data_IF_465300053042
#
_entry.id   IF_465300053042
#
_cell.length_a   1.000
_cell.length_b   1.000
_cell.length_c   1.000
_cell.angle_alpha   90.00
_cell.angle_beta   90.00
_cell.angle_gamma   90.00
#
_symmetry.space_group_name_H-M   'P 1'
#
loop_
_entity.id
_entity.type
_entity.pdbx_description
1 polymer ?
#
# COMPACT_ATOMS: atom_id res chain seq x y z
N UNK A 1 30.97 -17.09 -16.76
CA UNK A 1 30.10 -17.04 -15.16
C UNK A 1 28.51 -17.09 -14.82
N UNK A 2 28.50 -18.35 -14.77
CA UNK A 2 26.98 -18.93 -14.70
C UNK A 2 26.54 -18.89 -13.28
N UNK A 3 25.39 -17.89 -13.28
CA UNK A 3 24.51 -17.78 -11.72
C UNK A 3 23.85 -19.10 -11.69
N UNK A 4 23.91 -19.75 -10.51
CA UNK A 4 22.91 -21.15 -10.12
C UNK A 4 21.46 -20.40 -9.97
N UNK A 5 20.51 -20.98 -10.12
CA UNK A 5 19.41 -20.68 -9.76
C UNK A 5 19.74 -21.33 -7.83
N UNK A 6 18.69 -20.69 -7.32
CA UNK A 6 18.65 -20.90 -5.93
C UNK A 6 17.32 -22.08 -5.74
N UNK A 7 17.54 -23.22 -5.74
CA UNK A 7 16.42 -24.26 -5.14
C UNK A 7 15.33 -23.77 -4.05
N UNK A 8 14.34 -23.18 -4.46
CA UNK A 8 12.78 -23.08 -3.50
C UNK A 8 13.59 -24.47 -2.55
N UNK A 9 13.27 -24.15 -1.38
CA UNK A 9 13.19 -25.03 -0.13
C UNK A 9 11.89 -25.64 -0.24
N UNK A 10 11.49 -26.88 -0.52
CA UNK A 10 10.00 -27.29 -0.11
C UNK A 10 9.36 -26.80 1.43
N UNK A 11 8.27 -26.11 1.49
CA UNK A 11 7.59 -25.97 3.22
C UNK A 11 7.73 -27.74 3.56
N UNK A 12 8.30 -28.13 4.92
CA UNK A 12 8.12 -28.92 5.43
C UNK A 12 6.60 -28.69 6.01
N UNK A 13 5.64 -29.36 5.97
CA UNK A 13 4.65 -29.94 6.23
C UNK A 13 4.69 -30.12 7.50
N UNK A 14 4.21 -29.39 7.72
CA UNK A 14 4.02 -30.17 10.03
C UNK A 14 3.40 -31.19 10.31
N UNK A 15 3.42 -32.02 10.68
CA UNK A 15 3.25 -33.16 11.50
C UNK A 15 2.25 -32.81 12.47
N UNK A 16 0.80 -32.47 11.93
CA UNK A 16 0.16 -31.84 13.16
C UNK A 16 -1.45 -31.47 12.79
N UNK A 17 -1.92 -32.15 11.33
CA UNK A 17 -2.98 -31.17 10.64
C UNK A 17 -3.96 -32.55 11.50
N UNK A 18 -4.82 -31.78 12.04
CA UNK A 18 -6.11 -32.02 12.40
C UNK A 18 -6.63 -31.80 11.42
N UNK A 19 -7.52 -33.55 10.87
CA UNK A 19 -8.57 -33.40 10.18
C UNK A 19 -9.66 -32.33 10.42
N UNK A 20 -10.19 -32.18 9.35
CA UNK A 20 -11.09 -30.87 9.46
C UNK A 20 -12.47 -31.09 10.12
N UNK A 21 -12.64 -30.96 11.52
CA UNK A 21 -14.10 -31.22 11.82
C UNK A 21 -15.08 -30.43 11.66
N UNK A 22 -16.09 -31.04 10.99
CA UNK A 22 -17.09 -30.52 10.31
C UNK A 22 -18.04 -30.47 11.24
N UNK A 23 -18.31 -29.09 11.93
CA UNK A 23 -19.41 -29.17 13.33
C UNK A 23 -20.75 -29.46 12.85
N UNK A 24 -21.04 -30.17 13.36
CA UNK A 24 -22.45 -30.81 13.30
C UNK A 24 -23.76 -29.87 13.99
N UNK A 25 -24.96 -29.26 13.72
CA UNK A 25 -25.37 -28.41 14.37
C UNK A 25 -26.45 -29.39 15.63
N UNK A 26 -26.63 -30.89 15.09
CA UNK A 26 -27.05 -31.93 16.12
C UNK A 26 -26.49 -33.26 16.07
N UNK A 27 -26.73 -33.86 17.15
CA UNK A 27 -26.49 -34.98 17.56
C UNK A 27 -27.28 -35.68 18.57
N UNK A 28 -28.05 -36.98 18.08
CA UNK A 28 -29.01 -37.77 18.54
C UNK A 28 -28.51 -38.37 20.26
N UNK A 29 -27.34 -38.14 20.30
CA UNK A 29 -26.76 -38.86 21.75
C UNK A 29 -25.16 -38.02 22.14
N UNK A 30 -25.19 -38.09 23.42
CA UNK A 30 -24.42 -37.20 23.80
C UNK A 30 -22.77 -38.24 23.76
N UNK A 31 -22.96 -39.31 23.53
CA UNK A 31 -21.81 -39.68 23.06
C UNK A 31 -21.47 -40.02 21.66
N UNK A 32 -21.80 -39.65 20.59
CA UNK A 32 -21.77 -39.44 19.67
C UNK A 32 -21.02 -37.74 19.08
N UNK A 33 -20.96 -36.49 20.45
CA UNK A 33 -20.95 -35.90 20.19
C UNK A 33 -19.15 -35.75 20.45
N UNK A 34 -18.52 -35.37 19.98
CA UNK A 34 -16.77 -35.42 20.02
C UNK A 34 -16.24 -34.79 21.57
N UNK A 35 -15.66 -35.44 22.15
CA UNK A 35 -15.07 -35.33 23.63
C UNK A 35 -14.53 -33.39 23.93
N UNK A 36 -13.97 -33.01 22.68
CA UNK A 36 -13.58 -31.57 22.86
C UNK A 36 -15.12 -30.64 22.73
N UNK A 37 -15.79 -31.27 22.02
CA UNK A 37 -17.14 -30.19 21.75
C UNK A 37 -18.50 -30.52 23.27
N UNK A 38 -18.33 -31.33 23.74
CA UNK A 38 -19.48 -31.74 24.37
C UNK A 38 -19.77 -30.36 25.26
N UNK A 39 -18.98 -29.22 25.82
CA UNK A 39 -19.18 -28.79 27.04
C UNK A 39 -20.42 -27.29 25.89
N UNK A 40 -20.16 -27.57 24.61
CA UNK A 40 -21.21 -26.29 23.63
C UNK A 40 -22.03 -26.68 22.84
N UNK A 41 -22.59 -27.83 23.51
CA UNK A 41 -24.32 -28.74 23.14
C UNK A 41 -24.54 -28.56 24.31
N UNK A 42 -26.02 -28.34 24.21
CA UNK A 42 -27.12 -28.62 25.27
C UNK A 42 -28.24 -29.49 24.69
N UNK A 43 -29.09 -30.28 25.83
CA UNK A 43 -30.22 -31.08 25.30
C UNK A 43 -31.10 -29.95 24.33
N UNK A 44 -32.02 -30.65 23.21
CA UNK A 44 -32.79 -29.64 22.53
C UNK A 44 -34.36 -30.03 22.99
N UNK A 45 -35.09 -29.00 22.54
CA UNK A 45 -36.74 -29.43 23.14
C UNK A 45 -37.44 -30.37 22.44
N UNK A 46 -36.51 -30.85 21.12
CA UNK A 46 -36.82 -32.10 20.03
C UNK A 46 -36.32 -33.19 20.47
N UNK A 47 -35.22 -33.16 21.90
CA UNK A 47 -34.73 -34.58 22.18
C UNK A 47 -33.30 -34.11 20.92
N UNK A 48 -32.31 -35.26 21.30
CA UNK A 48 -30.89 -34.72 21.20
C UNK A 48 -30.30 -33.66 21.93
N UNK A 49 -29.29 -33.50 21.34
CA UNK A 49 -28.17 -32.42 21.40
C UNK A 49 -28.01 -31.31 20.61
N UNK A 50 -28.14 -30.14 20.76
CA UNK A 50 -28.16 -28.94 20.08
C UNK A 50 -27.10 -28.51 20.36
N UNK A 51 -26.05 -27.62 19.07
CA UNK A 51 -24.72 -26.80 19.63
C UNK A 51 -25.28 -25.61 19.80
N UNK A 52 -24.81 -24.82 20.92
CA UNK A 52 -25.57 -23.43 21.78
C UNK A 52 -25.28 -22.16 20.33
N UNK A 53 -26.38 -21.46 20.00
CA UNK A 53 -25.88 -20.39 19.31
C UNK A 53 -25.21 -19.37 20.07
N UNK A 54 -25.41 -18.91 21.11
CA UNK A 54 -24.67 -18.43 21.66
C UNK A 54 -23.07 -18.69 22.15
N UNK A 55 -22.44 -19.91 21.88
CA UNK A 55 -21.00 -19.94 21.76
C UNK A 55 -20.45 -19.49 20.36
N UNK A 56 -20.99 -19.76 19.21
CA UNK A 56 -21.40 -19.70 17.61
C UNK A 56 -20.95 -17.95 17.75
N UNK A 57 -22.31 -17.24 18.39
CA UNK A 57 -21.85 -15.71 18.52
C UNK A 57 -20.73 -15.12 19.56
N UNK A 58 -20.45 -15.83 20.74
CA UNK A 58 -19.14 -15.13 21.20
C UNK A 58 -18.31 -15.94 20.49
N UNK A 59 -18.14 -16.72 19.81
CA UNK A 59 -16.40 -17.10 18.99
C UNK A 59 -16.58 -16.18 18.05
N UNK A 60 -18.05 -16.11 17.13
CA UNK A 60 -17.70 -14.92 16.48
C UNK A 60 -17.28 -13.07 16.02
N UNK A 61 -17.55 -12.90 17.59
CA UNK A 61 -17.91 -12.07 18.35
C UNK A 61 -15.88 -12.07 18.64
N UNK A 62 -15.61 -12.90 19.31
CA UNK A 62 -13.96 -13.03 19.71
C UNK A 62 -13.06 -12.97 18.03
N UNK A 63 -13.32 -13.69 17.16
CA UNK A 63 -13.01 -13.84 15.31
C UNK A 63 -12.34 -12.68 15.05
N UNK A 64 -13.87 -11.73 15.25
CA UNK A 64 -13.92 -10.01 14.42
C UNK A 64 -13.23 -9.17 15.44
N UNK A 65 -12.80 -8.83 16.52
CA UNK A 65 -12.28 -8.81 18.01
C UNK A 65 -11.06 -8.82 17.49
N UNK A 66 -10.45 -9.98 16.84
CA UNK A 66 -8.98 -9.94 16.86
C UNK A 66 -8.82 -10.08 15.26
N UNK A 67 -10.00 -10.05 14.49
CA UNK A 67 -9.60 -9.26 13.08
C UNK A 67 -9.46 -7.88 13.12
N UNK A 68 -9.67 -7.02 14.07
CA UNK A 68 -10.12 -5.53 14.49
C UNK A 68 -8.21 -5.29 14.83
N UNK A 69 -8.39 -6.06 15.91
CA UNK A 69 -6.64 -6.01 16.67
C UNK A 69 -5.67 -6.39 15.54
N UNK A 70 -6.02 -7.31 14.82
CA UNK A 70 -4.81 -7.23 13.70
C UNK A 70 -4.27 -6.19 12.54
N UNK A 71 -6.01 -5.95 11.76
CA UNK A 71 -5.63 -4.55 11.14
C UNK A 71 -5.24 -3.77 11.91
N UNK A 72 -5.55 -3.14 13.36
CA UNK A 72 -5.12 -2.09 14.13
C UNK A 72 -3.46 -2.23 13.95
N UNK A 73 -3.07 -3.58 14.39
CA UNK A 73 -1.79 -3.43 14.61
C UNK A 73 -0.62 -3.67 13.55
N UNK A 74 -1.56 -3.87 12.23
CA UNK A 74 -0.42 -3.84 10.85
C UNK A 74 -0.68 -2.64 10.35
N UNK A 75 -1.65 -1.64 10.68
CA UNK A 75 -1.74 -0.36 10.12
C UNK A 75 -0.82 0.41 11.21
N UNK A 76 -0.65 0.51 12.75
CA UNK A 76 0.93 0.96 13.19
C UNK A 76 1.70 0.45 12.93
N UNK A 77 1.72 -0.71 12.60
CA UNK A 77 2.86 -1.19 12.29
C UNK A 77 3.33 -0.47 10.65
N UNK A 78 2.85 -0.17 9.83
CA UNK A 78 3.41 0.42 8.65
C UNK A 78 3.55 2.12 8.80
N UNK A 79 2.84 2.34 9.78
CA UNK A 79 3.05 3.75 10.25
C UNK A 79 4.28 4.15 11.11
N UNK A 80 4.62 3.27 11.71
CA UNK A 80 5.68 3.24 12.30
C UNK A 80 7.21 3.04 11.21
N UNK A 81 6.74 2.26 10.60
CA UNK A 81 7.98 1.70 9.27
C UNK A 81 7.65 3.11 8.43
N UNK A 82 6.99 3.75 8.30
CA UNK A 82 6.93 5.26 6.97
C UNK A 82 7.78 6.04 8.19
N UNK A 83 7.33 6.69 9.14
CA UNK A 83 8.11 7.54 10.17
C UNK A 83 9.53 7.22 9.88
N UNK A 84 10.01 5.81 10.34
CA UNK A 84 11.28 5.14 10.51
C UNK A 84 12.22 5.70 9.15
N UNK A 85 11.40 5.60 7.96
CA UNK A 85 11.84 6.18 6.33
C UNK A 85 11.84 7.47 6.35
N UNK A 86 10.81 7.79 6.61
CA UNK A 86 11.02 9.17 6.42
C UNK A 86 12.09 10.19 7.03
N UNK A 87 12.48 9.58 8.41
CA UNK A 87 13.48 10.03 8.70
C UNK A 87 14.81 9.92 8.19
N UNK A 88 14.89 8.62 8.11
CA UNK A 88 16.08 8.68 6.64
C UNK A 88 16.27 9.33 5.84
N UNK A 89 15.21 9.25 4.92
CA UNK A 89 15.16 9.72 3.35
C UNK A 89 15.07 11.41 3.20
N UNK A 90 14.86 12.12 4.75
CA UNK A 90 14.81 13.46 5.08
C UNK A 90 13.03 14.14 4.78
N UNK A 91 12.23 13.27 4.42
CA UNK A 91 11.01 13.49 4.07
C UNK A 91 10.31 14.74 4.72
N UNK A 92 9.80 15.91 4.43
CA UNK A 92 9.31 16.99 5.12
C UNK A 92 7.93 16.08 6.01
N UNK A 93 7.84 16.86 6.92
CA UNK A 93 7.39 16.47 8.59
C UNK A 93 5.70 16.40 8.26
N UNK A 94 5.50 17.70 7.52
CA UNK A 94 4.05 17.83 6.78
C UNK A 94 3.67 16.88 5.32
N UNK A 95 4.34 16.35 5.15
CA UNK A 95 3.81 14.89 4.17
C UNK A 95 4.21 13.85 4.51
N UNK A 96 4.07 13.51 5.76
CA UNK A 96 4.57 12.15 6.19
C UNK A 96 3.33 11.74 6.00
N UNK A 97 1.95 12.26 6.60
CA UNK A 97 0.55 11.77 6.26
C UNK A 97 -0.10 11.17 4.89
N UNK A 98 0.95 12.07 3.58
CA UNK A 98 0.60 11.45 2.59
C UNK A 98 1.47 10.77 1.93
N UNK A 99 2.40 10.63 2.41
CA UNK A 99 3.31 9.45 2.17
C UNK A 99 3.13 7.94 2.64
N UNK A 100 2.43 8.04 4.13
CA UNK A 100 1.58 7.20 4.85
C UNK A 100 0.36 6.69 3.64
N UNK A 101 -0.26 7.62 3.15
CA UNK A 101 -1.60 7.37 2.17
C UNK A 101 -0.77 6.18 1.08
N UNK A 102 0.65 6.88 1.02
CA UNK A 102 1.26 6.83 -0.79
C UNK A 102 1.49 5.16 -0.43
N UNK A 103 1.76 4.96 0.69
CA UNK A 103 2.51 3.83 0.96
C UNK A 103 1.47 2.48 1.37
N UNK A 104 0.46 3.02 1.66
CA UNK A 104 -0.97 2.40 1.77
C UNK A 104 -1.17 1.39 0.63
N UNK A 105 -1.29 2.46 -0.53
CA UNK A 105 -1.70 2.16 -2.00
C UNK A 105 -0.40 1.37 -2.51
N UNK A 106 1.07 2.22 -2.34
CA UNK A 106 1.85 0.99 -2.94
C UNK A 106 2.20 -0.55 -2.08
N UNK A 107 1.94 -0.75 -1.14
CA UNK A 107 1.62 -1.66 -0.28
C UNK A 107 0.60 -2.68 0.05
N UNK A 108 -0.14 -2.61 -0.21
CA UNK A 108 -1.81 -2.86 0.10
C UNK A 108 -1.65 -4.29 -0.25
N UNK A 109 -0.78 -5.06 -0.87
CA UNK A 109 -0.61 -6.92 -0.92
C UNK A 109 0.58 -7.43 -0.12
N UNK A 110 1.50 -6.12 0.39
CA UNK A 110 2.40 -7.14 0.82
C UNK A 110 2.83 -6.09 2.20
N UNK A 111 3.66 -6.85 2.95
CA UNK A 111 3.80 -6.50 4.24
C UNK A 111 5.39 -5.46 4.00
N UNK A 112 4.97 -4.09 4.13
CA UNK A 112 5.50 -3.21 3.86
C UNK A 112 7.15 -2.89 5.66
N UNK A 113 8.31 -3.59 4.84
CA UNK A 113 9.51 -3.66 5.97
C UNK A 113 10.05 -2.20 5.56
N UNK A 114 10.72 -1.50 6.84
CA UNK A 114 11.69 -0.09 6.77
C UNK A 114 12.71 0.21 5.25
N UNK A 115 13.20 -0.94 5.15
CA UNK A 115 14.26 -0.67 4.29
C UNK A 115 13.53 -0.80 2.63
N UNK A 116 11.78 -1.72 2.40
CA UNK A 116 11.73 -2.03 1.50
C UNK A 116 11.18 -0.25 0.97
N UNK A 117 10.24 0.41 2.37
CA UNK A 117 9.69 1.90 2.43
C UNK A 117 11.18 3.19 1.70
N UNK A 118 12.49 2.78 2.58
CA UNK A 118 13.39 3.61 2.35
C UNK A 118 13.53 3.48 0.60
N UNK A 119 13.76 2.25 0.16
CA UNK A 119 13.95 2.25 -1.55
C UNK A 119 12.95 2.56 -1.99
N UNK A 120 11.93 2.38 -1.96
CA UNK A 120 10.60 3.22 -2.73
C UNK A 120 10.74 4.94 -2.50
N UNK A 121 10.96 5.43 -1.31
CA UNK A 121 11.02 6.59 -1.44
C UNK A 121 12.26 7.24 -1.93
N UNK A 122 13.26 6.57 -1.98
CA UNK A 122 14.50 6.68 -2.91
C UNK A 122 14.30 6.73 -4.04
N UNK A 123 13.79 5.82 -4.66
CA UNK A 123 12.88 5.78 -6.07
C UNK A 123 12.33 6.89 -6.42
N UNK A 124 11.31 7.29 -5.22
CA UNK A 124 10.23 8.60 -6.05
C UNK A 124 11.30 9.62 -5.98
N UNK A 125 11.99 9.80 -5.25
CA UNK A 125 13.19 10.74 -5.37
C UNK A 125 13.88 11.28 -6.09
N UNK A 126 14.50 10.32 -6.89
CA UNK A 126 14.92 9.83 -8.20
C UNK A 126 14.02 10.72 -9.43
N UNK A 127 12.71 10.00 -9.10
CA UNK A 127 12.06 9.89 -10.34
C UNK A 127 11.59 11.57 -10.81
N UNK A 128 11.26 12.46 -9.93
CA UNK A 128 11.55 13.75 -9.25
C UNK A 128 11.39 14.36 -8.01
N UNK A 129 11.77 15.61 -7.69
CA UNK A 129 11.49 16.12 -6.12
C UNK A 129 9.85 16.30 -6.20
N UNK A 130 9.42 15.43 -5.76
CA UNK A 130 7.78 16.04 -5.43
C UNK A 130 7.85 16.42 -4.16
N UNK A 131 6.04 16.68 -3.54
CA UNK A 131 6.13 17.47 -2.75
C UNK A 131 6.53 17.12 -1.73
N UNK A 132 7.28 15.82 -1.39
CA UNK A 132 7.95 15.50 -0.49
C UNK A 132 8.96 15.60 0.40
N UNK A 133 9.79 16.52 -0.51
CA UNK A 133 10.97 16.87 0.00
C UNK A 133 11.20 18.71 0.16
N UNK A 134 12.31 19.21 0.39
CA UNK A 134 12.07 20.22 0.49
C UNK A 134 13.27 20.59 -0.47
N UNK A 135 13.04 21.70 -1.58
CA UNK A 135 13.57 22.01 -2.49
C UNK A 135 14.67 22.99 -1.98
N UNK A 136 15.91 22.60 -2.25
CA UNK A 136 16.73 23.46 -1.83
C UNK A 136 16.70 24.98 -2.21
N UNK A 137 16.82 25.54 -1.30
CA UNK A 137 16.67 27.52 -2.02
C UNK A 137 17.40 27.54 -2.80
N UNK A 138 17.45 27.96 -4.24
CA UNK A 138 17.90 28.48 -5.15
C UNK A 138 18.31 26.87 -6.06
N UNK A 139 17.45 26.19 -5.89
CA UNK A 139 17.33 24.70 -7.22
C UNK A 139 16.25 25.20 -7.59
N UNK A 140 16.47 26.66 -8.93
CA UNK A 140 15.46 27.13 -9.85
C UNK A 140 14.47 26.08 -10.47
N UNK A 141 13.21 26.60 -10.45
CA UNK A 141 11.72 25.81 -11.22
C UNK A 141 13.05 24.35 -11.86
N UNK A 142 12.62 22.85 -11.39
CA UNK A 142 13.10 22.43 -12.08
C UNK A 142 12.78 22.21 -13.57
N UNK A 143 13.30 22.13 -14.62
CA UNK A 143 13.21 21.97 -16.05
C UNK A 143 12.26 21.23 -16.45
N UNK A 144 10.86 21.46 -16.69
CA UNK A 144 9.59 21.07 -17.05
C UNK A 144 10.27 20.01 -18.09
N UNK A 145 10.67 18.67 -18.03
CA UNK A 145 11.10 17.71 -19.38
C UNK A 145 10.03 17.83 -19.93
N UNK A 146 9.82 18.53 -21.14
CA UNK A 146 9.79 18.86 -21.90
C UNK A 146 10.24 17.46 -23.00
N UNK A 147 9.52 16.49 -23.39
CA UNK A 147 10.11 15.27 -23.87
C UNK A 147 10.40 16.40 -24.99
N UNK A 148 11.69 15.84 -25.69
CA UNK A 148 12.05 15.93 -26.76
C UNK A 148 12.07 18.00 -27.21
N UNK A 149 13.30 18.69 -26.90
CA UNK A 149 13.26 19.98 -26.97
C UNK A 149 12.28 20.31 -27.93
N UNK A 150 11.13 21.21 -28.10
CA UNK A 150 10.16 21.95 -29.01
C UNK A 150 10.72 22.62 -29.05
N UNK A 151 11.36 22.89 -30.51
CA UNK A 151 11.99 24.28 -30.63
C UNK A 151 11.28 25.67 -29.94
N UNK A 152 11.81 26.68 -29.85
CA UNK A 152 11.17 27.79 -29.38
C UNK A 152 10.53 28.54 -30.60
N UNK A 153 9.55 28.83 -30.77
CA UNK A 153 9.18 29.19 -32.21
C UNK A 153 8.97 30.62 -32.38
N UNK A 154 9.44 31.18 -31.32
CA UNK A 154 10.20 32.83 -31.48
C UNK A 154 11.40 32.78 -31.89
N UNK A 155 12.28 31.79 -31.53
CA UNK A 155 13.63 31.86 -31.97
C UNK A 155 14.16 31.90 -33.82
N UNK A 156 15.25 32.98 -33.86
CA UNK A 156 15.40 33.33 -35.30
C UNK A 156 15.29 31.90 -36.17
N UNK A 157 15.91 30.95 -35.95
CA UNK A 157 16.16 29.66 -36.79
C UNK A 157 14.65 28.90 -36.51
N UNK A 158 13.67 29.05 -36.02
CA UNK A 158 12.32 28.24 -36.05
C UNK A 158 11.33 28.50 -36.00
N UNK A 159 10.93 29.90 -36.44
CA UNK A 159 10.13 31.11 -36.15
C UNK A 159 9.08 29.95 -37.02
N UNK A 160 7.66 30.02 -36.62
CA UNK A 160 6.74 29.37 -36.83
C UNK A 160 5.79 30.24 -36.26
N UNK A 161 4.99 31.07 -37.14
CA UNK A 161 3.82 31.96 -36.58
C UNK A 161 2.56 31.54 -36.59
N UNK A 162 2.46 30.12 -36.86
CA UNK A 162 0.98 29.22 -36.20
C UNK A 162 1.41 28.99 -34.71
N UNK A 163 2.12 28.44 -34.25
CA UNK A 163 2.51 27.96 -32.96
C UNK A 163 2.84 29.27 -32.36
N UNK A 164 3.08 30.44 -32.82
CA UNK A 164 3.57 32.02 -31.77
C UNK A 164 1.88 32.18 -32.00
N UNK A 165 0.99 32.38 -32.73
CA UNK A 165 -0.77 33.25 -32.84
C UNK A 165 -1.01 31.70 -31.81
N UNK A 166 -0.98 30.42 -31.70
CA UNK A 166 -1.46 29.82 -30.66
C UNK A 166 -1.32 29.79 -29.49
N UNK A 167 0.00 30.31 -28.72
CA UNK A 167 0.85 30.46 -27.40
C UNK A 167 0.68 31.68 -27.09
N UNK A 168 0.50 32.66 -27.87
CA UNK A 168 -0.10 34.20 -27.64
C UNK A 168 -1.88 34.43 -26.90
N UNK A 169 -2.62 32.97 -27.69
CA UNK A 169 -3.98 33.38 -27.48
C UNK A 169 -4.37 32.08 -25.85
N UNK A 170 -3.38 31.01 -25.89
CA UNK A 170 -3.94 30.09 -24.70
C UNK A 170 -3.10 30.37 -23.82
N UNK A 171 -1.23 30.88 -23.32
CA UNK A 171 -0.66 30.57 -22.88
C UNK A 171 -0.08 31.98 -22.94
N UNK A 172 -0.43 33.33 -22.67
CA UNK A 172 0.53 34.74 -22.63
C UNK A 172 1.83 34.77 -21.95
N UNK A 173 1.88 34.07 -20.70
CA UNK A 173 3.03 34.36 -19.68
C UNK A 173 3.94 33.60 -20.71
N UNK A 174 3.98 32.41 -20.54
CA UNK A 174 4.36 30.91 -21.68
C UNK A 174 5.27 31.84 -22.87
N UNK A 175 4.38 32.82 -23.90
CA UNK A 175 4.73 33.04 -25.23
C UNK A 175 5.69 34.67 -24.79
N UNK A 176 5.07 35.27 -23.60
CA UNK A 176 6.56 36.05 -23.15
C UNK A 176 7.68 36.14 -22.81
N UNK A 177 7.87 34.97 -22.05
CA UNK A 177 9.15 34.30 -21.62
C UNK A 177 9.82 33.73 -22.38
N UNK A 178 8.99 33.27 -23.53
CA UNK A 178 10.05 32.72 -25.03
C UNK A 178 9.95 33.65 -26.16
N UNK A 179 9.63 34.57 -25.80
CA UNK A 179 9.67 35.97 -26.62
C UNK A 179 11.38 36.59 -26.12
N UNK A 180 11.06 36.75 -24.66
CA UNK A 180 12.36 37.16 -24.05
C UNK A 180 13.57 36.03 -24.02
N UNK A 181 13.66 35.24 -24.35
CA UNK A 181 14.19 33.78 -24.74
C UNK A 181 14.74 33.78 -25.81
N UNK A 182 14.45 34.62 -27.01
CA UNK A 182 14.25 34.87 -28.30
C UNK A 182 15.26 35.91 -28.75
N UNK A 183 15.23 36.88 -28.14
CA UNK A 183 16.43 37.67 -28.07
C UNK A 183 17.57 37.61 -27.76
#
# INVERSE_FOLDING_TARGET
MGLRPHGRRPAARLPGGFPPMTLRVYYESEEAIPEALRPHYAPGPAGGFVFQAEDLAATTAEITRLGEALAQAEEARLAAAVEAACATTQVRAEARAEVLQAARAAFADSAASPAALTEWLETRRREGPGPWWDLPAGGGIPPVRLGAAVPNPFARDTLNLTEQGRLLRTQPELARVLRDQAR
#
